data_IF_033552308053
#
_entry.id   IF_033552308053
#
_cell.length_a   1.000
_cell.length_b   1.000
_cell.length_c   1.000
_cell.angle_alpha   90.00
_cell.angle_beta   90.00
_cell.angle_gamma   90.00
#
_symmetry.space_group_name_H-M   'P 1'
#
loop_
_entity.id
_entity.type
_entity.pdbx_description
1 polymer ?
#
# COMPACT_ATOMS: atom_id res chain seq x y z
N UNK A 1 -3.08 -72.26 -51.35
CA UNK A 1 -2.99 -73.08 -50.01
C UNK A 1 -3.49 -71.97 -49.23
N UNK A 2 -5.04 -71.68 -49.41
CA UNK A 2 -6.37 -71.34 -48.79
C UNK A 2 -6.08 -71.69 -47.20
N UNK A 3 -6.58 -70.55 -46.38
CA UNK A 3 -7.27 -70.47 -45.67
C UNK A 3 -8.51 -69.35 -44.94
N UNK A 4 -9.49 -69.00 -45.67
CA UNK A 4 -10.47 -68.06 -45.01
C UNK A 4 -10.21 -68.23 -43.28
N UNK A 5 -10.36 -67.40 -42.72
CA UNK A 5 -11.47 -67.08 -41.36
C UNK A 5 -12.63 -65.72 -41.20
N UNK A 6 -13.45 -65.69 -41.71
CA UNK A 6 -14.51 -64.69 -40.66
C UNK A 6 -13.99 -63.74 -39.95
N UNK A 7 -14.77 -62.47 -40.61
CA UNK A 7 -15.20 -61.07 -39.89
C UNK A 7 -16.42 -61.23 -39.27
N UNK A 8 -16.14 -61.22 -37.87
CA UNK A 8 -16.88 -61.29 -36.93
C UNK A 8 -17.12 -59.47 -36.61
N UNK A 9 -18.35 -59.06 -36.65
CA UNK A 9 -18.99 -57.81 -36.40
C UNK A 9 -19.72 -57.78 -34.91
N UNK A 10 -18.76 -57.43 -34.17
CA UNK A 10 -18.99 -56.73 -32.85
C UNK A 10 -19.64 -54.95 -32.44
N UNK A 11 -20.89 -55.01 -32.42
CA UNK A 11 -22.02 -53.84 -32.43
C UNK A 11 -21.63 -53.32 -30.45
N UNK A 12 -20.80 -52.48 -30.73
CA UNK A 12 -20.80 -52.34 -29.11
C UNK A 12 -21.02 -50.71 -29.29
N UNK A 13 -22.25 -51.50 -27.93
CA UNK A 13 -23.31 -49.57 -27.98
C UNK A 13 -22.23 -49.23 -26.98
N UNK A 14 -22.13 -48.00 -27.27
CA UNK A 14 -21.70 -46.76 -26.79
C UNK A 14 -22.87 -46.12 -25.65
N UNK A 15 -22.64 -46.68 -24.74
CA UNK A 15 -23.20 -45.80 -22.89
C UNK A 15 -22.78 -45.01 -22.76
N UNK A 16 -23.17 -43.57 -23.03
CA UNK A 16 -22.50 -42.24 -23.00
C UNK A 16 -22.77 -41.89 -21.39
N UNK A 17 -21.65 -42.06 -20.69
CA UNK A 17 -21.47 -41.71 -19.31
C UNK A 17 -21.23 -39.89 -19.56
N UNK A 18 -22.69 -39.12 -18.86
CA UNK A 18 -22.64 -38.35 -18.62
C UNK A 18 -22.18 -38.05 -17.32
N UNK A 19 -21.07 -36.82 -17.43
CA UNK A 19 -20.59 -36.55 -16.19
C UNK A 19 -21.43 -36.17 -15.46
N UNK A 20 -21.66 -36.49 -14.06
CA UNK A 20 -22.65 -35.96 -13.19
C UNK A 20 -21.90 -34.32 -12.74
N UNK A 21 -22.57 -33.12 -13.05
CA UNK A 21 -21.83 -31.88 -12.82
C UNK A 21 -22.57 -32.17 -10.77
N UNK A 22 -20.90 -32.78 -9.92
CA UNK A 22 -21.50 -32.48 -8.66
C UNK A 22 -21.65 -31.03 -8.69
N UNK A 23 -22.62 -30.43 -8.06
CA UNK A 23 -23.12 -29.08 -7.41
C UNK A 23 -22.79 -29.01 -5.97
N UNK A 24 -21.48 -28.64 -5.75
CA UNK A 24 -20.77 -28.11 -4.84
C UNK A 24 -22.21 -27.54 -3.89
N UNK A 25 -22.75 -27.71 -2.87
CA UNK A 25 -23.52 -27.64 -2.36
C UNK A 25 -22.74 -26.35 -1.50
N UNK A 26 -22.98 -25.53 -1.22
CA UNK A 26 -22.50 -24.08 -0.58
C UNK A 26 -22.61 -24.63 0.55
N UNK A 27 -22.24 -25.02 1.64
CA UNK A 27 -22.16 -25.28 2.75
C UNK A 27 -22.78 -23.81 3.21
N UNK A 28 -23.88 -23.60 4.02
CA UNK A 28 -25.01 -22.91 4.53
C UNK A 28 -23.79 -22.52 5.52
N UNK A 29 -22.54 -22.33 5.91
CA UNK A 29 -21.73 -21.44 6.71
C UNK A 29 -22.57 -20.63 7.71
N UNK A 30 -22.62 -20.94 8.84
CA UNK A 30 -23.26 -20.41 9.95
C UNK A 30 -22.85 -18.92 9.81
N UNK A 31 -23.81 -17.57 9.70
CA UNK A 31 -23.64 -16.53 9.50
C UNK A 31 -22.72 -15.67 10.43
N UNK A 32 -21.89 -16.74 11.33
CA UNK A 32 -20.81 -16.00 12.46
C UNK A 32 -19.69 -16.92 12.28
N UNK A 33 -18.90 -17.18 10.73
CA UNK A 33 -17.35 -16.39 10.27
C UNK A 33 -17.44 -15.06 10.00
N UNK A 34 -17.39 -13.82 11.02
CA UNK A 34 -16.75 -12.83 10.48
C UNK A 34 -15.50 -12.69 9.95
N UNK A 35 -15.22 -12.73 8.52
CA UNK A 35 -14.58 -12.63 7.81
C UNK A 35 -13.82 -11.22 8.00
N UNK A 36 -12.47 -11.97 7.90
CA UNK A 36 -11.18 -10.58 8.15
C UNK A 36 -11.20 -9.27 7.21
N UNK A 37 -11.42 -8.27 7.13
CA UNK A 37 -11.57 -7.68 6.47
C UNK A 37 -10.32 -7.18 5.62
N UNK A 38 -9.10 -7.97 6.55
CA UNK A 38 -7.46 -7.25 5.96
C UNK A 38 -7.18 -8.71 4.70
N UNK A 39 -8.37 -9.60 4.87
CA UNK A 39 -8.00 -10.63 3.64
C UNK A 39 -7.49 -10.50 2.36
N UNK A 40 -9.05 -9.87 1.94
CA UNK A 40 -8.41 -9.22 0.13
C UNK A 40 -7.38 -8.43 0.32
N UNK A 41 -7.53 -7.54 1.22
CA UNK A 41 -5.90 -6.49 0.76
C UNK A 41 -5.33 -7.17 1.05
N UNK A 42 -4.71 -7.84 1.94
CA UNK A 42 -3.13 -8.20 1.81
C UNK A 42 -3.15 -9.69 0.64
N UNK A 43 -3.95 -10.44 0.86
CA UNK A 43 -3.89 -11.11 -0.94
C UNK A 43 -3.92 -10.27 -1.54
N UNK A 44 -4.07 -9.34 -1.79
CA UNK A 44 -3.38 -8.47 -3.22
C UNK A 44 -2.29 -7.79 -3.10
N UNK A 45 -2.17 -6.90 -1.69
CA UNK A 45 -0.59 -6.59 -1.89
C UNK A 45 0.34 -7.79 -1.89
N UNK A 46 0.02 -9.17 -1.22
CA UNK A 46 1.13 -10.26 -1.28
C UNK A 46 1.22 -10.81 -2.90
N UNK A 47 0.17 -11.22 -3.31
CA UNK A 47 0.04 -12.07 -4.82
C UNK A 47 -0.47 -11.21 -5.92
N UNK A 48 -0.58 -9.83 -6.26
CA UNK A 48 -0.81 -9.27 -7.27
C UNK A 48 -0.06 -8.95 -8.36
N UNK A 49 0.22 -9.23 -9.46
CA UNK A 49 1.20 -8.56 -9.95
C UNK A 49 0.69 -6.81 -10.34
N UNK A 50 -0.75 -6.87 -10.30
CA UNK A 50 -0.80 -5.25 -10.77
C UNK A 50 -0.54 -4.70 -9.26
N UNK A 51 -0.22 -5.41 -7.97
CA UNK A 51 0.22 -4.36 -6.64
C UNK A 51 1.70 -3.82 -7.18
N UNK A 52 2.45 -4.70 -7.44
CA UNK A 52 3.82 -4.46 -7.84
C UNK A 52 3.88 -3.48 -9.20
N UNK A 53 3.30 -3.86 -10.35
CA UNK A 53 2.94 -3.07 -11.38
C UNK A 53 3.13 -1.36 -11.36
N UNK A 54 2.12 -1.20 -9.93
CA UNK A 54 1.49 0.27 -9.45
C UNK A 54 2.75 0.95 -8.89
N UNK A 55 3.47 -0.07 -7.86
CA UNK A 55 4.80 0.56 -7.53
C UNK A 55 6.04 0.62 -8.54
N UNK A 56 5.97 0.11 -9.14
CA UNK A 56 7.09 0.12 -10.57
C UNK A 56 6.43 1.55 -11.83
N UNK A 57 5.17 1.68 -11.66
CA UNK A 57 4.97 2.98 -12.09
C UNK A 57 5.06 4.12 -11.55
N UNK A 58 4.53 4.04 -10.16
CA UNK A 58 4.66 5.31 -9.32
C UNK A 58 6.36 5.50 -9.20
N UNK A 59 7.26 4.69 -9.02
CA UNK A 59 9.11 5.10 -8.99
C UNK A 59 9.54 5.13 -10.67
N UNK A 60 8.93 4.57 -11.91
CA UNK A 60 9.24 5.40 -13.06
C UNK A 60 8.66 6.61 -13.38
N UNK A 61 7.40 7.38 -12.82
CA UNK A 61 6.97 8.34 -12.57
C UNK A 61 7.91 9.55 -11.99
N UNK A 62 8.30 9.21 -10.72
CA UNK A 62 9.17 10.04 -9.86
C UNK A 62 10.58 9.99 -10.65
N UNK A 63 11.03 9.36 -11.05
CA UNK A 63 12.56 8.53 -12.01
C UNK A 63 12.16 9.81 -13.28
N UNK A 64 10.98 10.06 -14.03
CA UNK A 64 10.85 11.14 -14.86
C UNK A 64 11.19 12.27 -14.82
N UNK A 65 10.66 12.96 -13.52
CA UNK A 65 10.76 13.90 -12.92
C UNK A 65 11.90 14.45 -12.43
N UNK A 66 12.48 13.33 -11.78
CA UNK A 66 14.24 13.58 -11.24
C UNK A 66 14.97 14.49 -12.60
N UNK A 67 14.84 13.25 -13.70
CA UNK A 67 15.96 13.53 -14.83
C UNK A 67 15.32 14.98 -15.66
N UNK A 68 14.16 15.03 -15.65
CA UNK A 68 13.53 16.46 -15.97
C UNK A 68 14.29 17.69 -15.34
N UNK A 69 14.16 17.34 -13.91
CA UNK A 69 14.72 18.40 -13.06
C UNK A 69 16.02 18.66 -12.97
N UNK A 70 16.83 17.29 -13.54
CA UNK A 70 18.49 17.49 -13.47
C UNK A 70 18.73 17.91 -15.06
N UNK A 71 17.93 17.59 -15.99
CA UNK A 71 17.88 18.41 -17.30
C UNK A 71 18.16 20.08 -17.11
N UNK A 72 17.47 20.03 -16.28
CA UNK A 72 17.20 21.81 -15.98
C UNK A 72 17.98 22.44 -15.16
N UNK A 73 18.37 22.00 -14.09
CA UNK A 73 19.10 22.70 -13.35
C UNK A 73 20.49 23.74 -13.78
N UNK A 74 20.41 24.42 -12.95
CA UNK A 74 21.35 25.65 -13.82
C UNK A 74 22.22 25.50 -12.88
N UNK A 75 23.60 26.16 -12.63
CA UNK A 75 24.95 26.62 -11.83
C UNK A 75 24.36 27.50 -10.56
N UNK A 76 24.02 27.50 -9.73
CA UNK A 76 23.70 28.54 -8.40
C UNK A 76 22.18 28.09 -8.01
N UNK A 77 21.34 26.56 -8.58
CA UNK A 77 20.10 26.62 -8.32
C UNK A 77 20.48 25.69 -7.09
N UNK A 78 19.49 25.75 -5.94
CA UNK A 78 18.99 24.53 -4.84
C UNK A 78 19.84 23.53 -5.16
N UNK A 79 20.30 22.59 -4.35
CA UNK A 79 20.34 20.88 -4.36
C UNK A 79 19.11 20.30 -4.55
N UNK A 80 18.74 19.57 -5.71
CA UNK A 80 17.60 18.69 -6.13
C UNK A 80 17.50 17.61 -4.97
N UNK A 81 16.21 17.81 -4.56
CA UNK A 81 15.75 17.02 -3.34
C UNK A 81 14.41 16.02 -3.62
N UNK A 82 14.12 14.93 -3.36
CA UNK A 82 12.75 14.02 -3.05
C UNK A 82 12.38 13.84 -1.65
N UNK A 83 11.35 14.08 -1.27
CA UNK A 83 10.84 13.44 0.44
C UNK A 83 9.62 12.43 -0.21
N UNK A 84 9.69 11.63 0.85
CA UNK A 84 9.59 10.23 1.00
C UNK A 84 8.85 9.44 2.37
N UNK A 85 7.63 9.32 2.39
CA UNK A 85 7.33 8.50 3.31
C UNK A 85 8.37 6.99 3.57
N UNK A 86 7.98 6.26 4.04
CA UNK A 86 8.62 5.13 4.80
C UNK A 86 8.00 3.68 4.32
N UNK A 87 6.75 3.70 5.57
CA UNK A 87 6.18 2.41 5.83
C UNK A 87 5.18 2.32 4.17
N UNK A 88 4.95 1.14 3.91
CA UNK A 88 3.96 0.80 2.59
C UNK A 88 4.43 1.85 1.35
N UNK A 89 5.57 2.53 1.64
CA UNK A 89 6.16 3.89 0.70
C UNK A 89 7.37 2.72 0.08
N UNK A 90 8.56 2.97 0.64
CA UNK A 90 9.51 2.56 0.59
C UNK A 90 9.65 1.16 0.92
N UNK A 91 9.34 1.03 2.38
CA UNK A 91 9.26 -0.26 2.93
C UNK A 91 8.38 -1.06 2.91
N UNK A 92 8.19 -2.27 2.31
CA UNK A 92 6.88 -3.11 2.82
C UNK A 92 6.53 -4.02 4.30
N UNK A 93 5.52 -3.69 4.62
CA UNK A 93 5.41 -4.44 5.57
C UNK A 93 4.19 -5.69 6.11
N UNK A 94 4.51 -6.44 4.78
CA UNK A 94 3.87 -7.38 4.33
C UNK A 94 3.59 -8.29 5.49
N UNK A 95 4.90 -8.72 6.42
CA UNK A 95 4.56 -9.87 7.08
C UNK A 95 4.09 -9.67 8.28
N UNK A 96 4.28 -8.03 9.14
CA UNK A 96 3.70 -7.65 10.36
C UNK A 96 2.02 -7.90 9.41
N UNK A 97 1.15 -7.22 8.87
CA UNK A 97 -0.19 -7.71 8.62
C UNK A 97 -0.57 -9.58 8.08
N UNK A 98 0.23 -9.75 7.29
CA UNK A 98 -0.15 -11.38 7.72
C UNK A 98 -0.30 -12.03 8.88
N UNK A 99 0.64 -11.51 10.03
CA UNK A 99 0.23 -12.21 11.47
C UNK A 99 -0.73 -11.61 11.72
N UNK A 100 -0.98 -10.47 11.53
CA UNK A 100 -2.57 -10.29 12.08
C UNK A 100 -3.52 -10.73 11.95
N UNK A 101 -3.68 -10.97 10.26
CA UNK A 101 -4.54 -11.72 9.60
C UNK A 101 -4.29 -13.15 10.48
N UNK A 102 -2.86 -14.09 10.55
CA UNK A 102 -3.23 -14.91 11.20
C UNK A 102 -3.80 -15.14 12.43
N UNK A 103 -3.00 -14.13 13.21
CA UNK A 103 -3.57 -14.00 14.65
C UNK A 103 -5.08 -13.76 14.86
N UNK A 104 -6.37 -13.63 13.34
CA UNK A 104 -7.83 -13.30 13.54
C UNK A 104 -7.87 -11.39 14.25
N UNK A 105 -6.70 -10.99 13.67
CA UNK A 105 -6.69 -9.42 13.63
C UNK A 105 -7.10 -8.86 12.92
N UNK A 106 -8.41 -7.49 12.72
CA UNK A 106 -9.09 -7.17 11.17
C UNK A 106 -8.33 -5.47 11.62
N UNK A 107 -8.02 -5.01 12.43
CA UNK A 107 -7.25 -3.67 12.57
C UNK A 107 -5.34 -3.43 13.01
N UNK A 108 -5.21 -2.41 13.17
CA UNK A 108 -3.94 -2.35 13.24
C UNK A 108 -3.22 -2.47 14.74
N UNK A 109 -2.82 -3.16 15.31
CA UNK A 109 -2.34 -3.25 16.48
C UNK A 109 -0.78 -3.12 17.30
N UNK A 110 -1.04 -2.02 17.68
CA UNK A 110 0.25 -0.82 18.37
C UNK A 110 1.31 -1.94 19.06
N UNK A 111 1.01 -2.71 19.93
CA UNK A 111 1.75 -3.73 20.94
C UNK A 111 2.16 -4.83 19.60
N UNK A 112 1.66 -5.11 18.55
CA UNK A 112 2.11 -5.78 18.03
C UNK A 112 3.55 -5.22 16.75
N UNK A 113 2.90 -4.40 16.46
CA UNK A 113 3.84 -3.33 15.56
C UNK A 113 5.27 -3.52 16.64
N UNK A 114 4.79 -2.96 18.05
CA UNK A 114 6.26 -2.61 18.77
C UNK A 114 7.01 -3.35 18.83
N UNK A 115 6.59 -4.38 18.62
CA UNK A 115 7.01 -6.17 18.49
C UNK A 115 7.69 -6.30 17.30
N UNK A 116 7.08 -5.95 16.36
CA UNK A 116 7.95 -6.93 14.96
C UNK A 116 8.78 -5.64 14.32
N UNK A 117 8.40 -4.12 14.49
CA UNK A 117 9.20 -2.98 13.70
C UNK A 117 10.70 -2.88 13.95
N UNK A 118 11.38 -3.57 15.31
CA UNK A 118 12.60 -4.00 15.42
C UNK A 118 13.19 -4.87 15.12
N UNK A 119 12.40 -5.76 14.31
CA UNK A 119 12.93 -7.12 13.55
C UNK A 119 13.67 -7.24 12.36
N UNK A 120 13.52 -6.00 11.96
CA UNK A 120 13.94 -5.50 10.28
C UNK A 120 13.25 -6.95 9.23
N UNK A 121 12.17 -7.41 9.67
CA UNK A 121 11.34 -8.05 8.82
C UNK A 121 10.83 -7.59 7.31
N UNK A 122 11.14 -5.95 6.95
CA UNK A 122 10.43 -5.21 6.10
C UNK A 122 11.30 -5.64 5.02
N UNK A 123 10.86 -5.38 3.86
CA UNK A 123 11.35 -6.17 2.49
C UNK A 123 11.34 -4.37 1.41
N UNK A 124 12.05 -3.86 0.85
CA UNK A 124 12.23 -3.06 0.03
C UNK A 124 10.89 -3.10 -0.91
N UNK A 125 10.13 -2.08 -1.22
CA UNK A 125 9.16 -1.59 -2.13
C UNK A 125 9.41 -1.96 -3.36
N UNK A 126 8.72 -2.46 -4.43
CA UNK A 126 9.20 -2.84 -6.18
C UNK A 126 9.62 -1.86 -6.87
N UNK A 127 10.58 -1.44 -6.99
CA UNK A 127 11.38 -0.37 -7.60
C UNK A 127 12.03 0.50 -6.56
N UNK A 128 11.83 0.55 -5.35
CA UNK A 128 12.20 1.62 -4.70
C UNK A 128 13.69 1.53 -4.77
N UNK A 129 14.50 0.68 -4.29
CA UNK A 129 15.79 0.37 -4.31
C UNK A 129 16.67 1.20 -5.67
N UNK A 130 15.62 0.74 -6.76
CA UNK A 130 16.45 1.38 -8.09
C UNK A 130 16.46 2.49 -8.21
N UNK A 131 14.77 3.41 -7.36
CA UNK A 131 14.74 4.55 -8.07
C UNK A 131 15.66 5.53 -6.72
N UNK A 132 15.80 4.43 -5.41
CA UNK A 132 16.95 5.50 -4.67
C UNK A 132 17.82 5.70 -4.67
N UNK A 133 18.61 4.56 -5.71
CA UNK A 133 19.99 4.55 -5.99
C UNK A 133 20.79 5.07 -6.96
N UNK A 134 19.55 5.15 -7.97
CA UNK A 134 19.15 6.21 -8.96
C UNK A 134 19.64 8.11 -8.69
N UNK A 135 18.60 8.38 -7.24
CA UNK A 135 18.83 9.44 -6.91
C UNK A 135 20.07 9.94 -6.02
N UNK A 136 20.85 8.94 -5.54
CA UNK A 136 22.44 9.08 -4.86
C UNK A 136 23.15 9.24 -5.98
N UNK A 137 23.00 8.00 -7.01
CA UNK A 137 23.86 8.45 -8.02
C UNK A 137 24.01 9.93 -8.86
N UNK A 138 22.99 10.30 -9.17
CA UNK A 138 22.61 11.76 -9.75
C UNK A 138 23.19 13.00 -8.54
N UNK A 139 23.28 12.56 -7.23
CA UNK A 139 23.50 13.90 -6.36
C UNK A 139 22.14 14.34 -5.98
N UNK A 140 20.91 13.70 -6.02
CA UNK A 140 19.85 14.41 -5.75
C UNK A 140 19.49 13.69 -4.22
N UNK A 141 19.22 14.45 -3.11
CA UNK A 141 19.01 13.91 -1.96
C UNK A 141 17.69 13.35 -1.48
N UNK A 142 17.29 12.34 -0.74
CA UNK A 142 16.29 11.60 -0.54
C UNK A 142 15.87 11.99 0.97
N UNK A 143 15.21 12.30 1.72
CA UNK A 143 14.14 12.95 2.80
C UNK A 143 13.34 11.89 2.79
N UNK A 144 13.43 10.56 4.38
CA UNK A 144 12.76 10.01 4.75
C UNK A 144 11.95 10.80 5.76
N UNK A 145 10.30 10.86 5.77
CA UNK A 145 9.73 11.19 6.50
C UNK A 145 8.51 10.51 7.40
N UNK A 146 8.50 9.74 8.00
CA UNK A 146 7.75 9.09 8.54
C UNK A 146 6.85 9.51 9.96
N UNK A 147 5.77 8.36 10.30
CA UNK A 147 5.15 8.82 12.20
C UNK A 147 5.47 7.33 12.44
N UNK A 148 6.12 7.51 13.59
CA UNK A 148 6.13 6.55 14.59
C UNK A 148 6.54 6.41 15.91
N UNK A 149 5.96 5.77 16.75
CA UNK A 149 6.60 5.70 17.85
C UNK A 149 6.76 4.74 18.84
N UNK A 150 7.56 4.44 18.96
CA UNK A 150 8.21 3.41 20.23
C UNK A 150 9.17 4.01 21.36
N UNK A 151 8.51 5.03 21.86
CA UNK A 151 9.84 6.08 22.73
C UNK A 151 11.02 6.45 21.83
N UNK A 152 11.92 6.08 22.82
CA UNK A 152 13.17 7.06 22.52
C UNK A 152 14.13 6.28 21.32
N UNK A 153 14.26 4.52 20.91
CA UNK A 153 14.66 4.01 20.23
C UNK A 153 14.08 4.10 19.00
N UNK A 154 13.17 4.83 18.18
CA UNK A 154 12.24 5.23 17.27
C UNK A 154 13.15 5.94 16.02
N UNK A 155 14.21 6.48 16.04
CA UNK A 155 14.82 7.19 15.25
C UNK A 155 15.82 5.90 15.05
N UNK A 156 16.60 5.18 15.69
CA UNK A 156 17.67 4.14 15.17
C UNK A 156 16.63 2.95 15.06
N UNK A 157 15.62 2.67 15.29
CA UNK A 157 14.70 1.35 14.79
C UNK A 157 14.51 1.93 12.87
N UNK A 158 14.15 3.66 12.86
CA UNK A 158 14.09 3.52 11.10
C UNK A 158 15.09 3.44 10.79
N UNK A 159 16.13 4.01 11.23
CA UNK A 159 17.54 4.07 10.35
C UNK A 159 18.29 2.69 10.07
N UNK A 160 17.52 1.62 10.89
CA UNK A 160 18.20 0.38 11.29
C UNK A 160 17.62 -0.41 10.06
N UNK A 161 16.14 -0.36 10.31
CA UNK A 161 15.26 -0.71 9.23
C UNK A 161 15.58 -0.29 7.83
N UNK A 162 15.62 1.21 7.28
CA UNK A 162 15.85 1.71 6.22
C UNK A 162 17.35 1.00 5.41
N UNK A 163 18.53 1.07 6.74
CA UNK A 163 19.67 0.26 6.02
C UNK A 163 19.50 -1.40 5.96
N UNK A 164 18.50 -1.78 6.33
CA UNK A 164 18.93 -3.23 6.02
C UNK A 164 18.05 -3.94 5.02
N UNK A 165 17.70 -2.99 4.41
CA UNK A 165 17.33 -3.06 2.72
C UNK A 165 18.12 -2.49 1.72
N UNK A 166 18.79 -1.87 2.43
CA UNK A 166 20.56 -1.41 1.93
C UNK A 166 19.92 0.15 1.03
N UNK A 167 19.08 1.03 1.53
CA UNK A 167 18.57 2.12 1.18
C UNK A 167 19.81 3.29 1.40
N UNK A 168 19.91 4.46 0.48
CA UNK A 168 20.97 5.57 0.37
C UNK A 168 20.45 6.39 1.45
N UNK A 169 21.14 7.68 2.02
CA UNK A 169 20.74 8.68 2.93
C UNK A 169 19.99 8.32 3.85
N UNK A 170 20.79 7.63 4.84
CA UNK A 170 20.26 6.60 6.34
C UNK A 170 21.12 7.50 6.96
N UNK A 171 21.11 8.74 7.51
CA UNK A 171 21.59 9.37 8.55
C UNK A 171 20.13 10.31 9.27
N UNK A 172 20.98 10.87 10.05
CA UNK A 172 19.95 11.57 10.95
C UNK A 172 19.45 12.78 10.30
N UNK A 173 20.14 13.55 9.32
CA UNK A 173 19.76 14.64 8.50
C UNK A 173 18.80 14.36 7.78
N UNK A 174 18.79 13.28 6.94
CA UNK A 174 17.98 12.54 5.70
C UNK A 174 16.37 11.99 6.45
N UNK A 175 16.92 11.27 7.84
CA UNK A 175 15.70 10.40 8.37
C UNK A 175 15.05 10.94 9.20
N UNK A 176 13.75 11.59 9.25
CA UNK A 176 13.00 12.56 10.69
C UNK A 176 11.60 11.20 10.84
N UNK A 177 11.27 11.02 11.94
CA UNK A 177 10.91 10.10 12.82
C UNK A 177 9.67 11.42 13.62
N UNK A 178 8.36 11.08 13.28
CA UNK A 178 7.31 12.09 13.41
C UNK A 178 6.64 11.28 14.79
N UNK A 179 6.73 11.60 16.10
CA UNK A 179 6.62 10.79 16.98
C UNK A 179 5.20 11.37 17.90
N UNK A 180 4.98 12.49 18.51
CA UNK A 180 3.69 13.13 18.86
C UNK A 180 3.05 13.77 17.44
N UNK A 181 3.21 13.50 16.27
CA UNK A 181 2.14 14.03 15.41
C UNK A 181 2.62 13.55 13.75
N UNK A 182 1.36 13.07 12.67
CA UNK A 182 1.93 13.09 11.79
C UNK A 182 1.42 14.03 10.87
N UNK A 183 2.29 15.17 11.32
CA UNK A 183 1.88 16.53 10.26
C UNK A 183 3.67 16.56 9.53
N UNK A 184 3.46 15.79 8.36
CA UNK A 184 4.82 16.08 7.75
C UNK A 184 5.51 17.81 7.26
N UNK A 185 4.05 18.33 6.99
CA UNK A 185 4.66 19.96 6.22
C UNK A 185 5.54 20.57 6.94
N UNK A 186 5.58 20.29 8.09
CA UNK A 186 6.31 21.15 9.09
C UNK A 186 7.84 20.69 8.65
N UNK A 187 8.53 19.33 8.45
CA UNK A 187 9.96 19.02 7.98
C UNK A 187 9.74 19.18 6.70
N UNK A 188 8.53 19.15 5.85
CA UNK A 188 8.72 19.23 4.29
C UNK A 188 9.32 20.63 4.17
N UNK A 189 8.05 21.48 4.57
CA UNK A 189 8.72 23.13 4.79
C UNK A 189 9.94 23.58 5.22
N UNK A 190 10.83 22.89 5.70
CA UNK A 190 11.99 23.21 6.54
C UNK A 190 13.22 22.57 4.92
N UNK A 191 12.61 21.29 4.26
CA UNK A 191 13.57 21.01 3.34
C UNK A 191 13.41 21.92 2.00
N UNK A 192 12.39 22.43 1.97
CA UNK A 192 12.42 23.31 0.38
C UNK A 192 13.02 24.61 0.94
N UNK A 193 13.35 25.17 1.98
CA UNK A 193 14.09 26.51 2.05
C UNK A 193 15.37 25.80 1.19
N UNK A 194 16.11 24.87 1.77
CA UNK A 194 17.27 24.23 1.07
C UNK A 194 17.62 23.90 -0.01
N UNK A 195 16.15 23.08 -0.40
CA UNK A 195 16.65 22.30 -1.72
C UNK A 195 15.07 22.40 -2.51
N UNK A 196 15.38 21.98 -3.60
CA UNK A 196 14.28 21.95 -5.00
C UNK A 196 14.02 20.87 -4.86
N UNK A 197 12.46 20.34 -3.86
CA UNK A 197 11.72 19.26 -3.88
C UNK A 197 11.26 19.05 -5.05
N UNK A 198 11.97 18.19 -6.16
CA UNK A 198 11.28 17.23 -7.33
C UNK A 198 9.86 16.92 -7.34
N UNK A 199 9.62 15.52 -6.49
CA UNK A 199 8.66 15.03 -6.29
C UNK A 199 8.66 14.45 -4.91
N UNK A 200 7.57 14.12 -4.12
CA UNK A 200 6.94 13.57 -3.09
C UNK A 200 6.52 12.37 -3.38
N UNK A 201 6.59 11.32 -2.41
CA UNK A 201 6.38 10.09 -2.28
C UNK A 201 5.59 9.40 -1.39
N UNK A 202 4.71 8.89 -0.77
CA UNK A 202 3.68 8.14 -0.11
C UNK A 202 2.48 7.79 -0.60
N UNK A 203 2.53 6.62 0.19
CA UNK A 203 1.03 5.70 0.39
C UNK A 203 -0.08 6.37 1.16
N UNK A 204 -0.23 7.35 1.44
CA UNK A 204 -1.24 8.36 2.56
C UNK A 204 -1.19 9.23 1.79
N UNK A 205 -2.79 10.41 1.41
CA UNK A 205 -2.52 11.95 1.29
C UNK A 205 -1.95 12.36 2.54
N UNK A 206 -1.83 12.01 3.49
CA UNK A 206 -1.18 13.02 4.76
C UNK A 206 0.12 13.14 4.48
N UNK A 207 0.73 12.24 3.44
CA UNK A 207 2.12 12.58 3.27
C UNK A 207 2.66 13.66 2.51
N UNK A 208 1.87 14.23 1.99
CA UNK A 208 1.69 14.98 0.85
C UNK A 208 1.40 16.36 1.81
N UNK A 209 0.09 16.48 2.30
CA UNK A 209 -0.41 18.09 2.52
C UNK A 209 -1.59 17.62 4.34
N UNK A 210 -1.68 18.28 4.85
CA UNK A 210 -2.47 18.18 6.32
C UNK A 210 -3.33 18.63 5.69
N UNK A 211 -4.11 19.43 4.81
CA UNK A 211 -5.32 19.81 5.04
C UNK A 211 -6.45 18.72 4.40
N UNK A 212 -5.65 17.55 4.21
CA UNK A 212 -6.04 15.66 3.72
C UNK A 212 -6.43 14.92 4.80
N UNK A 213 -5.94 15.62 6.17
CA UNK A 213 -6.54 14.91 7.27
C UNK A 213 -7.87 15.46 7.92
N UNK A 214 -8.10 14.59 7.16
CA UNK A 214 -10.13 14.77 7.52
C UNK A 214 -10.53 13.42 8.26
N UNK A 215 -11.09 13.90 9.31
CA UNK A 215 -11.81 12.60 10.25
C UNK A 215 -12.84 12.75 10.00
N UNK A 216 -13.57 11.89 10.24
CA UNK A 216 -15.08 11.44 9.87
C UNK A 216 -15.89 11.58 8.84
N UNK A 217 -15.12 12.03 8.01
CA UNK A 217 -15.82 12.72 6.85
C UNK A 217 -15.04 12.23 5.09
N UNK A 218 -15.64 11.62 4.88
CA UNK A 218 -15.34 10.65 3.39
C UNK A 218 -15.24 11.69 2.33
N UNK A 219 -16.27 12.37 2.06
CA UNK A 219 -16.70 13.24 1.22
C UNK A 219 -15.68 14.61 1.21
N UNK A 220 -15.77 14.83 2.42
CA UNK A 220 -14.58 16.03 2.42
C UNK A 220 -13.77 15.65 2.38
N UNK A 221 -13.23 14.36 2.60
CA UNK A 221 -11.39 14.18 2.03
C UNK A 221 -11.20 13.90 0.76
N UNK A 222 -12.41 13.29 0.26
CA UNK A 222 -12.25 12.94 -1.42
C UNK A 222 -12.66 14.97 -2.19
N UNK A 223 -13.03 15.01 -2.01
CA UNK A 223 -13.17 17.01 -2.17
C UNK A 223 -11.86 17.69 -2.16
N UNK A 224 -11.40 17.42 -0.93
CA UNK A 224 -10.00 18.53 -0.79
C UNK A 224 -8.97 17.58 -1.67
N UNK A 225 -9.11 16.21 -1.75
CA UNK A 225 -7.96 15.37 -3.29
C UNK A 225 -8.29 16.35 -4.36
N UNK A 226 -9.41 16.44 -4.89
CA UNK A 226 -10.42 16.60 -6.27
C UNK A 226 -9.22 18.07 -6.37
N UNK A 227 -9.07 18.79 -5.48
CA UNK A 227 -9.25 19.90 -5.32
C UNK A 227 -7.60 20.27 -6.13
N UNK A 228 -6.90 19.59 -5.60
CA UNK A 228 -5.44 18.90 -6.06
C UNK A 228 -4.93 18.01 -7.02
N UNK A 229 -5.90 17.38 -7.61
CA UNK A 229 -6.21 16.53 -8.56
C UNK A 229 -4.94 16.63 -9.05
N UNK A 230 -4.24 17.41 -10.06
CA UNK A 230 -3.74 18.11 -11.05
C UNK A 230 -1.94 17.48 -10.29
N UNK A 231 -1.85 17.45 -9.07
CA UNK A 231 -0.23 17.35 -8.33
C UNK A 231 -0.27 15.73 -8.30
N UNK A 232 -1.49 15.31 -8.23
CA UNK A 232 -0.87 13.63 -8.34
C UNK A 232 -0.24 13.15 -9.95
N UNK A 233 0.76 12.40 -9.84
CA UNK A 233 1.26 11.86 -10.90
C UNK A 233 2.48 13.07 -11.54
N UNK A 234 2.43 14.26 -11.17
CA UNK A 234 3.60 15.59 -11.30
C UNK A 234 4.47 15.71 -10.04
N UNK A 235 3.81 16.19 -8.83
CA UNK A 235 4.30 16.61 -8.06
C UNK A 235 4.21 15.54 -6.48
N UNK A 236 2.81 14.73 -6.53
CA UNK A 236 2.79 13.67 -5.51
C UNK A 236 2.39 12.54 -6.36
N UNK A 237 3.39 11.71 -5.87
CA UNK A 237 3.32 10.10 -6.41
C UNK A 237 3.14 9.29 -5.61
N UNK A 238 1.40 8.65 -5.90
CA UNK A 238 1.04 8.38 -4.59
C UNK A 238 0.62 6.05 -4.94
N UNK A 239 1.32 5.58 -3.97
CA UNK A 239 1.52 4.55 -3.57
C UNK A 239 -0.24 3.63 -3.53
N UNK A 240 -0.74 2.54 -3.23
CA UNK A 240 -1.97 1.91 -2.68
C UNK A 240 -1.21 1.48 -1.92
N UNK A 241 -2.23 1.78 -0.65
CA UNK A 241 -2.22 1.06 0.76
C UNK A 241 -3.72 0.91 1.08
N UNK A 242 -4.74 -0.09 0.34
CA UNK A 242 -5.38 -0.99 1.43
C UNK A 242 -5.50 -1.42 2.52
N UNK A 243 -4.48 -1.76 3.27
CA UNK A 243 -4.52 -2.46 4.43
C UNK A 243 -4.15 -1.14 5.84
N UNK A 244 -4.25 0.25 5.46
CA UNK A 244 -3.59 1.13 6.72
C UNK A 244 -3.83 2.57 5.76
N UNK A 245 -3.83 3.19 7.09
CA UNK A 245 -3.83 4.59 6.39
C UNK A 245 -5.14 5.75 6.83
N UNK A 246 -4.55 7.10 6.68
CA UNK A 246 -5.55 7.69 7.19
C UNK A 246 -6.86 8.31 6.78
N UNK A 247 -7.10 7.44 5.41
CA UNK A 247 -8.28 7.10 4.99
C UNK A 247 -9.49 6.22 6.13
N UNK A 248 -8.73 5.18 6.89
CA UNK A 248 -9.32 5.09 7.92
C UNK A 248 -10.04 6.15 8.98
N UNK A 249 -9.40 7.01 9.04
CA UNK A 249 -9.53 8.21 9.61
C UNK A 249 -11.00 8.92 9.35
N UNK A 250 -11.23 9.20 7.95
CA UNK A 250 -12.34 9.45 7.39
C UNK A 250 -13.61 8.65 7.23
N UNK A 251 -13.43 7.19 7.91
CA UNK A 251 -14.78 6.46 7.82
C UNK A 251 -15.00 6.40 9.56
N UNK A 252 -13.80 5.76 10.53
CA UNK A 252 -13.92 6.04 11.79
C UNK A 252 -13.96 7.09 12.59
N UNK A 253 -13.27 8.25 12.33
CA UNK A 253 -12.98 9.55 12.95
C UNK A 253 -11.70 8.83 13.48
N UNK A 254 -11.18 8.15 13.60
CA UNK A 254 -9.92 7.65 13.81
C UNK A 254 -9.30 7.06 12.70
N UNK A 255 -7.58 6.63 12.69
CA UNK A 255 -6.73 6.26 11.67
C UNK A 255 -6.43 4.59 12.30
N UNK A 256 -6.65 4.45 13.00
CA UNK A 256 -6.37 3.21 14.03
C UNK A 256 -7.49 3.13 15.12
N UNK A 257 -9.04 2.65 14.37
CA UNK A 257 -10.41 1.99 14.90
C UNK A 257 -9.94 0.82 15.66
N UNK A 258 -10.24 0.59 16.84
CA UNK A 258 -10.07 -0.40 18.09
C UNK A 258 -11.08 -1.67 17.04
N UNK A 259 -10.74 -3.00 17.20
CA UNK A 259 -11.61 -4.11 16.63
C UNK A 259 -13.06 -4.34 17.48
N UNK A 260 -13.89 -3.82 16.86
CA UNK A 260 -15.06 -4.12 17.69
C UNK A 260 -16.39 -4.57 16.52
N UNK A 261 -17.87 -4.92 17.08
CA UNK A 261 -18.88 -5.58 16.60
C UNK A 261 -18.72 -3.91 15.45
N UNK A 262 -19.13 -2.81 15.88
CA UNK A 262 -19.14 -1.73 15.85
C UNK A 262 -18.29 -1.09 14.59
N UNK A 263 -17.32 -1.29 14.59
CA UNK A 263 -16.36 -0.80 13.98
C UNK A 263 -16.58 -2.00 12.60
N UNK A 264 -16.39 -3.18 12.66
CA UNK A 264 -16.75 -3.71 11.55
C UNK A 264 -17.98 -3.95 10.66
N UNK A 265 -19.41 -3.09 11.48
CA UNK A 265 -20.50 -2.55 10.79
C UNK A 265 -20.34 -1.34 10.03
N UNK A 266 -19.41 -0.09 10.92
CA UNK A 266 -19.33 0.84 10.08
C UNK A 266 -18.33 0.66 8.91
N UNK A 267 -17.37 -0.24 8.74
CA UNK A 267 -17.00 -0.66 7.63
C UNK A 267 -17.52 -1.68 6.18
N UNK A 268 -18.42 -2.11 6.95
CA UNK A 268 -19.46 -2.50 6.09
C UNK A 268 -20.40 -1.32 5.50
N UNK A 269 -20.43 -0.73 5.94
CA UNK A 269 -21.95 0.47 5.63
C UNK A 269 -20.85 1.33 4.26
N UNK A 270 -19.36 1.77 4.82
CA UNK A 270 -18.38 2.67 4.02
C UNK A 270 -18.52 1.39 2.60
N UNK A 271 -17.99 0.29 2.81
CA UNK A 271 -18.01 -0.06 1.39
C UNK A 271 -19.16 -0.91 0.81
N UNK A 272 -20.27 -0.55 1.26
CA UNK A 272 -21.84 -0.85 0.56
C UNK A 272 -22.22 0.84 0.07
N UNK A 273 -21.99 1.75 0.36
CA UNK A 273 -22.30 3.16 -0.01
C UNK A 273 -23.30 3.59 -1.30
N UNK A 274 -22.50 2.74 -2.34
CA UNK A 274 -23.11 2.69 -3.80
C UNK A 274 -23.50 1.14 -4.07
N UNK A 275 -24.07 0.43 -3.17
CA UNK A 275 -24.70 -0.98 -3.07
C UNK A 275 -25.79 -0.66 -4.32
N UNK A 276 -25.78 -1.72 -5.25
CA UNK A 276 -27.02 -2.00 -6.00
C UNK A 276 -28.02 -2.88 -5.21
N UNK A 277 -29.36 -1.96 -5.02
CA UNK A 277 -30.57 -3.00 -4.62
C UNK A 277 -31.37 -4.01 -4.99
N UNK A 278 -30.90 -4.28 -5.95
CA UNK A 278 -30.94 -5.92 -6.73
C UNK A 278 -32.54 -5.20 -7.61
N UNK A 279 -32.53 -3.93 -8.03
CA UNK A 279 -34.04 -3.39 -8.69
C UNK A 279 -33.02 -3.58 -10.22
N UNK A 280 -34.05 -3.96 -11.50
CA UNK A 280 -33.41 -3.35 -12.44
C UNK A 280 -33.51 -1.91 -12.72
N UNK A 281 -32.48 -0.76 -13.25
CA UNK A 281 -32.82 0.25 -13.79
C UNK A 281 -34.22 0.78 -14.71
N UNK A 282 -34.79 1.97 -14.00
CA UNK A 282 -36.06 2.34 -14.42
C UNK A 282 -36.12 2.82 -16.25
#
# INVERSE_FOLDING_TARGET
MQSLLSKLVLTGALMGVIPAHSVHAQSDAAPDQISNPLLYALAWKQTSAEYRALYHQGFNIARMHVQNALAQQQPGDKPLAVITDVDDTVLHVLSYWGHLVNSNKDFFEDAVWDQWIGLNLMTAAPGALEFLQFCEANNVEVFYVTSRDQGEPTLSIALSNLRSVGAPFVDEEHVTVLRESSNKEIRQNEIVQSHNVVVMLGDNLNDFRRKYYVRGDIDGRIAAMEEDKHLFGMQYVMFPNPTDGHWLAAIFGDSEPPASAENRDILREAATRSAWDGEPAP
#
